data_IF_422174140453
#
_entry.id   IF_422174140453
#
_cell.length_a   1.000
_cell.length_b   1.000
_cell.length_c   1.000
_cell.angle_alpha   90.00
_cell.angle_beta   90.00
_cell.angle_gamma   90.00
#
_symmetry.space_group_name_H-M   'P 1'
#
loop_
_entity.id
_entity.type
_entity.pdbx_description
1 polymer ?
#
# COMPACT_ATOMS: atom_id res chain seq x y z
N UNK A 1 16.79 10.48 19.70
CA UNK A 1 16.19 9.71 19.14
C UNK A 1 15.47 9.89 18.15
N UNK A 2 15.29 9.86 17.09
CA UNK A 2 14.13 9.38 15.69
C UNK A 2 13.56 8.57 16.13
N UNK A 3 11.97 8.44 16.54
CA UNK A 3 11.07 7.70 16.57
C UNK A 3 11.03 7.07 14.87
N UNK A 4 11.60 5.95 14.91
CA UNK A 4 11.59 5.38 13.68
C UNK A 4 10.47 4.48 13.07
N UNK A 5 9.98 5.20 12.65
CA UNK A 5 8.34 4.78 11.98
C UNK A 5 8.39 3.66 11.14
N UNK A 6 7.93 2.22 11.63
CA UNK A 6 8.10 1.12 10.79
C UNK A 6 6.86 0.96 9.27
N UNK A 7 7.21 0.47 8.59
CA UNK A 7 6.98 0.42 7.17
C UNK A 7 6.06 -0.78 7.25
N UNK A 8 4.35 -0.29 7.18
CA UNK A 8 3.39 -1.07 7.53
C UNK A 8 2.83 -1.73 5.57
N UNK A 9 2.57 -2.79 5.72
CA UNK A 9 2.37 -4.03 4.36
C UNK A 9 1.15 -4.64 4.68
N UNK A 10 -0.02 -4.24 3.99
CA UNK A 10 -1.68 -5.44 3.69
C UNK A 10 -0.97 -6.02 2.68
N UNK A 11 -1.36 -7.35 2.97
CA UNK A 11 -1.13 -7.84 1.42
C UNK A 11 -2.63 -8.60 1.87
N UNK A 12 -3.69 -8.36 0.62
CA UNK A 12 -4.55 -8.68 1.10
C UNK A 12 -5.22 -8.83 -0.46
N UNK A 13 -6.73 -9.49 -0.57
CA UNK A 13 -7.72 -9.61 -1.77
C UNK A 13 -9.14 -10.31 -1.46
N UNK A 14 -9.91 -10.07 -1.99
CA UNK A 14 -11.13 -10.19 -1.62
C UNK A 14 -11.34 -12.30 -2.57
N UNK A 15 -10.53 -12.42 -3.34
CA UNK A 15 -10.93 -13.96 -3.30
C UNK A 15 -9.99 -14.73 -2.56
N UNK A 16 -9.60 -16.26 -2.36
CA UNK A 16 -8.66 -17.15 -1.73
C UNK A 16 -7.91 -17.31 -2.79
N UNK A 17 -7.21 -18.51 -3.00
CA UNK A 17 -6.38 -19.28 -4.02
C UNK A 17 -4.71 -18.12 -4.92
N UNK A 18 -5.68 -17.06 -4.78
CA UNK A 18 -4.50 -16.21 -5.60
C UNK A 18 -3.06 -15.67 -5.20
N UNK A 19 -2.55 -16.34 -4.00
CA UNK A 19 -1.24 -16.61 -3.66
C UNK A 19 -1.10 -15.11 -2.02
N UNK A 20 -1.99 -14.86 -1.47
CA UNK A 20 -1.87 -14.37 0.13
C UNK A 20 -0.61 -14.82 0.80
N UNK A 21 -1.06 -15.71 1.16
CA UNK A 21 -0.34 -16.06 2.57
C UNK A 21 1.33 -16.45 1.88
N UNK A 22 1.39 -17.19 0.40
CA UNK A 22 2.54 -17.05 -0.44
C UNK A 22 3.60 -15.88 -0.40
N UNK A 23 2.67 -14.99 -0.37
CA UNK A 23 3.46 -13.97 -0.84
C UNK A 23 3.74 -13.38 0.28
N UNK A 24 3.02 -13.23 1.64
CA UNK A 24 3.35 -12.54 2.94
C UNK A 24 4.36 -13.78 3.90
N UNK A 25 4.44 -14.47 3.78
CA UNK A 25 5.26 -15.25 4.30
C UNK A 25 6.75 -15.47 3.67
N UNK A 26 6.76 -15.38 2.08
CA UNK A 26 8.10 -15.53 1.53
C UNK A 26 8.27 -14.11 1.38
N UNK A 27 7.58 -12.87 1.53
CA UNK A 27 8.02 -11.30 1.30
C UNK A 27 8.78 -11.27 2.65
N UNK A 28 8.02 -11.42 3.85
CA UNK A 28 8.63 -11.67 5.35
C UNK A 28 9.84 -11.96 5.79
N UNK A 29 9.99 -13.02 4.59
CA UNK A 29 11.70 -13.83 4.85
C UNK A 29 12.56 -12.86 4.11
N UNK A 30 11.88 -12.51 2.73
CA UNK A 30 13.23 -11.84 1.75
C UNK A 30 13.60 -10.42 2.42
N UNK A 31 12.69 -9.91 3.17
CA UNK A 31 12.64 -8.48 3.57
C UNK A 31 13.76 -8.89 4.73
N UNK A 32 13.47 -9.46 5.64
CA UNK A 32 14.38 -10.20 6.73
C UNK A 32 15.70 -10.46 6.49
N UNK A 33 15.80 -11.49 5.59
CA UNK A 33 17.38 -11.97 4.86
C UNK A 33 17.58 -10.17 3.88
N UNK A 34 17.19 -9.42 3.59
CA UNK A 34 17.54 -8.22 3.00
C UNK A 34 18.01 -7.00 4.25
N UNK A 35 18.16 -7.63 5.47
CA UNK A 35 18.67 -6.74 6.80
C UNK A 35 17.58 -5.94 7.43
N UNK A 36 16.43 -6.19 7.05
CA UNK A 36 15.33 -5.23 7.50
C UNK A 36 14.25 -6.48 8.72
N UNK A 37 14.35 -5.56 9.81
CA UNK A 37 13.48 -7.03 10.99
C UNK A 37 12.35 -6.79 10.87
N UNK A 38 11.91 -7.70 10.16
CA UNK A 38 10.05 -8.21 9.96
C UNK A 38 9.35 -8.24 11.14
N UNK A 39 8.07 -8.50 11.17
CA UNK A 39 6.82 -9.02 11.83
C UNK A 39 6.05 -9.31 11.06
N UNK A 40 5.43 -10.85 10.98
CA UNK A 40 4.18 -11.02 10.32
C UNK A 40 3.25 -11.28 11.27
N UNK A 41 2.34 -10.31 10.91
CA UNK A 41 0.78 -10.36 11.41
C UNK A 41 -0.28 -11.27 10.69
N UNK A 42 -0.43 -12.45 11.24
CA UNK A 42 -1.39 -13.40 9.79
C UNK A 42 -2.96 -12.86 10.61
N UNK A 43 -3.96 -12.25 10.12
CA UNK A 43 -4.90 -12.32 10.62
C UNK A 43 -6.18 -13.09 9.99
N UNK A 44 -5.58 -14.25 9.44
CA UNK A 44 -6.36 -15.41 8.46
C UNK A 44 -6.75 -16.05 9.61
N UNK A 45 -8.29 -16.97 9.30
CA UNK A 45 -8.50 -17.98 10.29
C UNK A 45 -7.67 -19.05 10.29
N UNK A 46 -6.86 -19.26 8.86
CA UNK A 46 -6.42 -20.38 8.95
C UNK A 46 -4.70 -20.68 8.76
N UNK A 47 -4.48 -19.57 9.50
CA UNK A 47 -3.09 -19.16 9.28
C UNK A 47 -2.07 -19.39 8.86
N UNK A 48 -1.91 -19.62 7.60
CA UNK A 48 -1.25 -19.85 6.28
C UNK A 48 -0.09 -19.47 6.21
N UNK A 49 -0.02 -18.25 6.30
CA UNK A 49 1.25 -17.66 6.08
C UNK A 49 2.38 -18.16 7.40
N UNK A 50 1.65 -17.71 8.79
CA UNK A 50 2.20 -18.62 9.87
C UNK A 50 2.90 -19.91 10.34
N UNK A 51 1.57 -20.53 9.50
CA UNK A 51 2.12 -21.72 9.50
C UNK A 51 3.49 -22.27 8.83
N UNK A 52 3.59 -21.39 7.22
CA UNK A 52 4.91 -21.41 6.69
C UNK A 52 6.23 -21.31 6.83
N UNK A 53 5.97 -19.99 7.21
CA UNK A 53 7.22 -19.57 8.65
C UNK A 53 7.48 -20.48 9.91
N UNK A 54 6.42 -20.74 10.50
CA UNK A 54 6.72 -21.35 11.54
C UNK A 54 7.78 -23.08 11.70
N UNK A 55 7.38 -23.41 10.16
CA UNK A 55 7.55 -24.81 9.70
C UNK A 55 9.18 -25.00 8.67
N UNK A 56 9.17 -23.44 7.90
CA UNK A 56 10.02 -23.67 6.98
C UNK A 56 11.41 -23.29 7.55
N UNK A 57 12.91 -23.26 7.51
CA UNK A 57 14.22 -23.05 7.98
C UNK A 57 13.87 -20.97 8.63
N UNK A 58 14.33 -21.21 10.22
CA UNK A 58 14.05 -20.07 10.36
C UNK A 58 14.76 -18.73 10.42
N UNK A 59 14.41 -18.09 9.67
CA UNK A 59 15.24 -16.81 9.05
C UNK A 59 15.50 -15.32 10.09
N UNK A 60 14.23 -15.49 11.38
CA UNK A 60 14.44 -14.57 12.26
C UNK A 60 13.20 -13.66 11.89
N UNK A 61 11.96 -13.64 11.57
CA UNK A 61 10.90 -13.22 11.09
C UNK A 61 10.07 -13.49 12.52
N UNK A 62 9.64 -11.97 13.33
CA UNK A 62 8.84 -12.69 13.90
C UNK A 62 7.32 -13.20 13.66
N UNK A 63 6.51 -13.99 14.09
CA UNK A 63 5.78 -14.58 13.71
C UNK A 63 4.31 -14.23 14.80
N UNK A 64 3.35 -13.50 14.67
CA UNK A 64 1.93 -13.41 15.48
C UNK A 64 0.89 -13.84 13.88
N UNK A 65 -0.03 -14.71 14.87
CA UNK A 65 -1.59 -15.36 14.52
C UNK A 65 -2.56 -14.86 15.26
N UNK A 66 -3.29 -13.78 14.72
CA UNK A 66 -4.21 -13.14 15.27
C UNK A 66 -5.64 -13.05 14.80
N UNK A 67 -6.18 -14.29 14.48
CA UNK A 67 -7.26 -14.42 13.72
C UNK A 67 -8.56 -13.47 13.98
N UNK A 68 -9.10 -12.17 13.00
CA UNK A 68 -9.71 -11.51 13.28
C UNK A 68 -11.17 -11.97 13.10
N UNK A 69 -12.01 -11.47 13.93
CA UNK A 69 -13.70 -11.86 14.40
C UNK A 69 -14.26 -11.39 13.54
N UNK A 70 -14.77 -12.24 12.28
CA UNK A 70 -15.39 -11.62 11.08
C UNK A 70 -16.87 -11.21 11.59
N UNK A 71 -17.55 -12.12 12.57
CA UNK A 71 -18.94 -12.16 12.28
C UNK A 71 -19.70 -11.04 13.57
N UNK A 72 -18.63 -10.36 13.87
CA UNK A 72 -18.96 -8.98 15.05
C UNK A 72 -18.69 -7.74 14.41
N UNK A 73 -19.31 -7.05 13.09
CA UNK A 73 -19.46 -5.70 13.09
C UNK A 73 -18.28 -4.94 12.72
N UNK A 74 -17.52 -4.62 11.53
CA UNK A 74 -16.39 -4.07 11.48
C UNK A 74 -15.37 -3.21 12.25
N UNK A 75 -16.32 -2.41 13.08
CA UNK A 75 -15.62 -1.49 14.51
C UNK A 75 -14.69 -2.33 15.18
N UNK A 76 -14.99 -3.41 16.28
CA UNK A 76 -14.15 -4.59 16.89
C UNK A 76 -13.10 -5.25 16.20
N UNK A 77 -13.09 -5.59 14.73
CA UNK A 77 -11.86 -6.05 13.78
C UNK A 77 -10.67 -5.39 13.65
N UNK A 78 -11.39 -3.84 13.44
CA UNK A 78 -10.83 -2.90 13.17
C UNK A 78 -9.90 -2.65 14.09
N UNK A 79 -10.43 -2.28 15.35
CA UNK A 79 -9.82 -1.99 16.84
C UNK A 79 -8.56 -2.88 17.31
N UNK A 80 -8.91 -4.24 17.10
CA UNK A 80 -8.04 -5.29 17.77
C UNK A 80 -6.84 -5.14 16.28
N UNK A 81 -7.49 -5.13 14.82
CA UNK A 81 -6.16 -4.95 13.93
C UNK A 81 -5.27 -3.88 14.42
N UNK A 82 -5.51 -2.99 14.60
CA UNK A 82 -4.73 -1.76 14.72
C UNK A 82 -4.31 -2.08 16.45
N UNK A 83 -4.74 -2.47 17.63
CA UNK A 83 -3.96 -2.36 18.54
C UNK A 83 -2.56 -3.81 18.28
N UNK A 84 -2.35 -4.72 17.64
CA UNK A 84 -1.64 -5.91 16.59
C UNK A 84 -0.80 -5.08 16.03
N UNK A 85 -1.11 -4.08 15.20
CA UNK A 85 -0.37 -3.42 14.49
C UNK A 85 0.62 -2.26 14.94
N UNK A 86 0.50 -1.60 15.96
CA UNK A 86 1.19 -0.80 16.63
C UNK A 86 1.95 -1.31 17.75
N UNK A 87 1.61 -3.17 18.29
CA UNK A 87 2.45 -3.48 19.23
C UNK A 87 3.49 -3.57 18.28
N UNK A 88 3.38 -4.59 17.28
CA UNK A 88 4.43 -4.95 16.16
C UNK A 88 5.57 -4.33 16.05
N UNK A 89 4.58 -2.76 15.68
CA UNK A 89 5.39 -1.65 14.93
C UNK A 89 6.48 -1.07 15.90
N UNK A 90 6.78 -1.09 17.10
CA UNK A 90 7.16 -0.52 17.60
C UNK A 90 8.74 -1.00 17.83
N UNK A 91 8.94 -2.78 17.55
CA UNK A 91 10.07 -3.38 17.69
C UNK A 91 10.60 -3.83 16.44
N UNK A 92 10.06 -3.51 15.24
CA UNK A 92 10.35 -3.66 13.63
C UNK A 92 10.25 -2.75 12.83
N UNK A 93 11.65 -3.23 11.42
CA UNK A 93 11.50 -2.03 10.72
C UNK A 93 10.42 -2.22 9.52
N UNK A 94 10.14 -3.21 9.72
CA UNK A 94 8.49 -3.62 8.68
C UNK A 94 7.37 -4.41 9.34
N UNK A 95 6.26 -4.04 9.22
CA UNK A 95 5.31 -5.36 9.63
C UNK A 95 4.69 -5.20 8.29
N UNK A 96 3.92 -6.79 8.25
CA UNK A 96 3.65 -7.84 6.84
C UNK A 96 2.11 -7.97 7.60
N UNK A 97 0.99 -7.75 6.97
CA UNK A 97 -0.22 -8.07 7.83
C UNK A 97 -0.75 -9.15 6.39
N UNK A 98 -1.12 -9.81 6.67
CA UNK A 98 -1.63 -11.13 6.06
C UNK A 98 -3.40 -11.08 6.04
N UNK A 99 -4.12 -10.84 5.42
CA UNK A 99 -5.38 -10.18 5.80
C UNK A 99 -6.51 -10.70 4.45
N UNK A 100 -7.49 -12.08 4.10
CA UNK A 100 -8.36 -12.42 3.34
C UNK A 100 -9.59 -10.97 3.34
N UNK A 101 -9.59 -10.71 2.42
CA UNK A 101 -11.16 -9.49 3.11
C UNK A 101 -12.02 -9.40 2.86
N UNK A 102 -12.97 -9.51 3.40
CA UNK A 102 -14.61 -9.44 3.35
C UNK A 102 -15.15 -8.25 3.03
N UNK A 103 -16.49 -8.49 3.59
CA UNK A 103 -17.41 -7.27 3.61
C UNK A 103 -17.79 -6.45 4.96
N UNK A 104 -17.06 -7.69 5.97
CA UNK A 104 -17.48 -7.08 7.44
C UNK A 104 -15.67 -6.85 7.95
N UNK A 105 -15.15 -6.23 7.14
CA UNK A 105 -13.84 -5.44 7.48
C UNK A 105 -14.18 -3.87 6.83
N UNK A 106 -13.98 -3.20 8.10
CA UNK A 106 -14.14 -1.81 7.50
C UNK A 106 -12.75 -1.54 6.64
N UNK A 107 -13.37 -0.77 5.93
CA UNK A 107 -11.80 0.21 4.55
C UNK A 107 -11.30 0.79 5.09
N UNK A 108 -11.45 1.78 6.44
CA UNK A 108 -10.87 2.33 6.80
C UNK A 108 -9.16 1.59 7.13
N UNK A 109 -9.34 0.55 7.76
CA UNK A 109 -8.35 -0.47 8.26
C UNK A 109 -6.95 -0.54 6.97
N UNK A 110 -7.20 0.38 5.81
CA UNK A 110 -5.94 0.25 5.03
C UNK A 110 -5.11 1.32 4.83
N UNK A 111 -5.90 2.87 5.81
CA UNK A 111 -5.27 3.67 5.86
C UNK A 111 -4.31 3.65 6.88
N UNK A 112 -4.29 2.56 7.94
CA UNK A 112 -2.91 2.12 8.92
C UNK A 112 -1.73 1.60 8.01
N UNK A 113 -2.01 1.34 6.73
CA UNK A 113 -0.09 0.77 6.22
C UNK A 113 -0.42 2.01 4.83
N UNK A 114 1.00 1.55 4.93
CA UNK A 114 2.13 2.35 3.79
C UNK A 114 1.87 1.96 2.37
N UNK A 115 1.44 0.39 2.57
CA UNK A 115 1.90 -0.37 1.04
C UNK A 115 0.28 -1.24 1.35
N UNK A 116 -0.33 -1.08 0.15
CA UNK A 116 -1.58 -2.11 -0.04
C UNK A 116 -1.23 -3.16 -1.52
N UNK A 117 -0.56 -4.77 -0.72
CA UNK A 117 -0.48 -5.45 -2.34
C UNK A 117 -1.28 -6.52 -2.32
N UNK A 118 -2.24 -6.18 -3.46
CA UNK A 118 -3.30 -6.92 -3.70
C UNK A 118 -3.04 -8.30 -5.03
N UNK A 119 -2.41 -9.21 -4.80
CA UNK A 119 -2.30 -10.65 -5.54
C UNK A 119 -3.24 -10.78 -6.55
N UNK A 120 -3.06 -10.60 -7.72
CA UNK A 120 -4.14 -11.08 -8.90
C UNK A 120 -3.22 -11.61 -9.83
N UNK A 121 -4.37 -12.65 -10.72
CA UNK A 121 -3.35 -13.48 -11.84
C UNK A 121 -3.60 -13.09 -12.76
N UNK A 122 -3.34 -12.99 -13.91
CA UNK A 122 -3.82 -12.69 -15.48
C UNK A 122 -5.46 -12.95 -16.34
N UNK A 123 -5.91 -14.18 -15.48
CA UNK A 123 -7.46 -14.28 -15.89
C UNK A 123 -8.33 -13.08 -15.54
N UNK A 124 -8.98 -12.84 -16.89
CA UNK A 124 -10.42 -11.91 -16.79
C UNK A 124 -10.98 -12.23 -15.72
N UNK A 125 -11.40 -13.37 -15.05
CA UNK A 125 -12.23 -13.54 -13.59
C UNK A 125 -11.29 -12.90 -12.64
N UNK A 126 -10.39 -13.57 -11.81
CA UNK A 126 -10.16 -13.16 -11.32
C UNK A 126 -9.27 -11.07 -11.28
N UNK A 127 -9.29 -10.15 -12.40
CA UNK A 127 -9.38 -9.27 -12.76
C UNK A 127 -10.18 -8.21 -12.66
N UNK A 128 -11.14 -8.81 -13.47
CA UNK A 128 -12.70 -8.57 -13.06
C UNK A 128 -12.73 -8.06 -11.64
N UNK A 129 -12.67 -9.18 -10.67
CA UNK A 129 -13.02 -9.42 -9.36
C UNK A 129 -12.08 -8.49 -8.06
N UNK A 130 -10.86 -8.16 -8.77
CA UNK A 130 -9.93 -7.61 -8.36
C UNK A 130 -10.66 -6.01 -8.95
N UNK A 131 -10.89 -5.77 -10.11
CA UNK A 131 -11.20 -4.23 -10.22
C UNK A 131 -12.45 -4.00 -9.31
N UNK A 132 -13.65 -4.70 -9.33
CA UNK A 132 -14.70 -4.90 -8.09
C UNK A 132 -14.30 -4.64 -6.82
N UNK A 133 -13.39 -4.79 -6.38
CA UNK A 133 -12.50 -4.43 -5.29
C UNK A 133 -12.00 -3.19 -5.11
N UNK A 134 -11.36 -3.01 -5.78
CA UNK A 134 -10.99 -1.33 -5.90
C UNK A 134 -11.80 -0.31 -5.89
N UNK A 135 -12.77 -0.68 -6.85
CA UNK A 135 -13.94 0.28 -7.21
C UNK A 135 -15.05 0.61 -6.11
N UNK A 136 -15.10 -0.57 -4.80
CA UNK A 136 -15.89 -0.27 -4.05
C UNK A 136 -14.93 0.46 -2.93
N UNK A 137 -13.10 0.15 -2.88
CA UNK A 137 -12.88 1.28 -1.57
C UNK A 137 -11.82 2.13 -2.33
N UNK A 138 -12.08 2.65 -3.90
CA UNK A 138 -11.29 3.76 -4.56
C UNK A 138 -11.20 4.67 -3.52
N UNK A 139 -11.91 5.35 -2.91
CA UNK A 139 -11.92 6.21 -1.30
C UNK A 139 -11.07 6.36 -0.59
N UNK A 140 -10.37 5.18 -0.37
CA UNK A 140 -9.18 5.11 0.20
C UNK A 140 -7.70 5.38 -0.45
N UNK A 141 -7.78 5.06 -1.78
CA UNK A 141 -6.88 5.33 -2.65
C UNK A 141 -6.56 6.84 -3.10
N UNK A 142 -8.03 7.32 -3.02
CA UNK A 142 -8.14 8.88 -3.19
C UNK A 142 -8.32 9.92 -2.69
N UNK A 143 -8.31 9.54 -1.12
CA UNK A 143 -8.40 10.43 0.07
C UNK A 143 -7.59 11.67 -0.22
N UNK A 144 -8.54 12.74 0.11
CA UNK A 144 -7.64 13.53 0.31
C UNK A 144 -7.39 14.29 1.79
N UNK A 145 -7.83 13.68 2.88
CA UNK A 145 -8.21 14.25 3.94
C UNK A 145 -7.37 12.92 4.39
N UNK A 146 -6.96 11.42 4.45
CA UNK A 146 -5.62 10.94 4.69
C UNK A 146 -4.43 10.96 4.15
N UNK A 147 -3.81 10.02 4.61
CA UNK A 147 -2.57 10.36 3.34
C UNK A 147 -2.90 8.37 3.16
N UNK A 148 -3.43 8.23 1.78
CA UNK A 148 -3.67 6.91 1.09
C UNK A 148 -2.57 6.47 1.28
N UNK A 149 -2.36 5.05 1.41
CA UNK A 149 -1.61 3.85 0.64
C UNK A 149 -1.05 3.79 -0.91
N UNK A 150 0.05 3.67 -0.84
CA UNK A 150 0.84 3.20 -1.75
C UNK A 150 -0.59 1.82 -2.42
N UNK A 151 -1.01 1.71 -3.88
CA UNK A 151 -1.62 0.15 -4.08
C UNK A 151 -0.29 -0.69 -5.10
N UNK A 152 0.07 -1.24 -5.12
CA UNK A 152 0.83 -2.30 -5.54
C UNK A 152 -0.55 -3.87 -5.88
N UNK A 153 -0.39 -4.00 -7.28
CA UNK A 153 -1.22 -4.97 -7.67
C UNK A 153 0.37 -5.80 -8.59
N UNK A 154 0.27 -7.11 -8.16
CA UNK A 154 1.08 -8.39 -7.94
C UNK A 154 0.54 -9.04 -8.46
N UNK A 155 0.85 -9.17 -10.31
CA UNK A 155 0.53 -10.55 -11.51
C UNK A 155 0.90 -11.62 -10.59
N UNK A 156 0.29 -12.60 -9.96
CA UNK A 156 1.10 -13.84 -9.48
C UNK A 156 0.37 -15.02 -10.10
N UNK A 157 1.20 -16.32 -9.96
CA UNK A 157 1.09 -17.65 -10.83
C UNK A 157 1.15 -17.37 -12.51
N UNK A 158 1.44 -16.27 -12.26
CA UNK A 158 1.56 -16.22 -14.39
C UNK A 158 2.72 -17.24 -14.93
N UNK A 159 1.98 -18.02 -15.71
CA UNK A 159 2.60 -19.00 -17.17
C UNK A 159 3.65 -18.15 -17.87
N UNK A 160 4.58 -18.84 -18.15
CA UNK A 160 5.63 -17.94 -19.05
C UNK A 160 4.83 -17.47 -20.42
N UNK A 161 4.24 -18.60 -20.61
CA UNK A 161 2.91 -18.07 -22.14
C UNK A 161 2.21 -16.67 -22.08
N UNK A 162 2.06 -16.55 -20.81
CA UNK A 162 1.06 -15.27 -20.14
C UNK A 162 2.33 -14.45 -19.78
N UNK A 163 3.09 -13.95 -20.07
CA UNK A 163 4.33 -12.71 -19.94
C UNK A 163 3.80 -11.83 -20.95
N UNK A 164 3.46 -12.03 -22.11
CA UNK A 164 3.14 -10.70 -23.09
C UNK A 164 1.97 -10.57 -22.85
N UNK A 165 1.28 -10.88 -22.24
CA UNK A 165 -0.76 -10.76 -21.71
C UNK A 165 -0.23 -9.05 -21.37
N UNK A 166 -1.43 -8.47 -22.48
CA UNK A 166 -2.06 -7.13 -22.13
C UNK A 166 -3.10 -6.94 -21.28
N UNK A 167 -3.42 -8.72 -20.29
CA UNK A 167 -4.36 -7.96 -19.68
C UNK A 167 -4.51 -6.89 -18.77
N UNK A 168 -3.24 -6.46 -18.04
CA UNK A 168 -3.58 -5.28 -17.02
C UNK A 168 -4.32 -4.03 -18.19
N UNK A 169 -3.20 -3.82 -19.51
CA UNK A 169 -3.86 -2.75 -20.32
C UNK A 169 -4.95 -2.64 -20.66
N UNK A 170 -5.23 -3.47 -21.25
CA UNK A 170 -7.05 -4.05 -21.93
C UNK A 170 -7.80 -3.54 -20.39
N UNK A 171 -7.18 -3.31 -19.23
CA UNK A 171 -8.43 -3.78 -18.16
C UNK A 171 -8.36 -2.20 -17.51
N UNK A 172 -9.34 -1.09 -17.34
CA UNK A 172 -9.57 -0.18 -16.44
C UNK A 172 -9.39 -0.13 -15.04
N UNK A 173 -8.84 0.29 -14.40
CA UNK A 173 -8.73 0.24 -12.62
C UNK A 173 -9.29 1.65 -12.63
N UNK A 174 -9.85 1.73 -11.19
CA UNK A 174 -10.39 2.83 -10.95
C UNK A 174 -9.68 3.63 -10.06
N UNK A 175 -8.28 3.36 -9.99
CA UNK A 175 -7.06 3.92 -9.17
C UNK A 175 -5.89 3.59 -9.70
N UNK A 176 -4.98 4.39 -9.29
CA UNK A 176 -3.63 4.48 -9.60
C UNK A 176 -2.92 3.26 -8.82
N UNK A 177 -1.98 2.52 -9.53
CA UNK A 177 -1.46 1.08 -8.88
C UNK A 177 0.18 1.31 -9.34
N UNK A 178 1.11 0.73 -8.77
CA UNK A 178 2.34 0.42 -8.85
C UNK A 178 2.46 -1.30 -9.26
N UNK A 179 2.65 -1.66 -10.92
CA UNK A 179 2.62 -2.83 -11.27
C UNK A 179 3.85 -3.56 -11.38
N UNK A 180 4.35 -4.47 -10.35
CA UNK A 180 5.60 -5.27 -10.09
C UNK A 180 6.03 -5.75 -11.02
N UNK A 181 6.97 -6.36 -11.49
CA UNK A 181 7.69 -7.58 -12.17
C UNK A 181 6.42 -9.18 -11.61
N UNK A 182 5.73 -9.77 -12.32
CA UNK A 182 4.47 -10.56 -12.31
C UNK A 182 6.15 -12.11 -11.42
N UNK A 183 5.16 -12.38 -10.20
CA UNK A 183 5.51 -14.08 -9.61
C UNK A 183 4.92 -14.93 -10.25
N UNK A 184 6.40 -15.76 -11.49
CA UNK A 184 6.20 -17.01 -12.31
C UNK A 184 5.82 -18.04 -11.89
N UNK A 185 4.45 -19.10 -11.55
CA UNK A 185 3.66 -20.14 -11.67
C UNK A 185 5.31 -21.20 -12.18
N UNK A 186 5.33 -21.98 -10.96
CA UNK A 186 6.23 -23.47 -10.89
C UNK A 186 5.55 -24.52 -10.14
N UNK A 187 5.76 -25.45 -10.67
CA UNK A 187 5.12 -26.69 -9.85
C UNK A 187 5.64 -26.82 -8.51
N UNK A 188 7.47 -26.86 -8.93
CA UNK A 188 8.51 -26.50 -7.38
C UNK A 188 8.15 -25.67 -6.39
N UNK A 189 7.22 -24.74 -6.49
CA UNK A 189 6.68 -23.67 -5.70
C UNK A 189 6.05 -24.38 -4.79
N UNK A 190 4.99 -25.10 -5.38
CA UNK A 190 3.75 -26.09 -4.41
C UNK A 190 4.61 -26.95 -3.48
N UNK A 191 5.61 -27.18 -4.08
CA UNK A 191 6.11 -27.92 -3.34
C UNK A 191 7.33 -27.45 -1.66
N UNK A 192 7.91 -25.95 -2.05
CA UNK A 192 8.56 -25.72 -0.98
C UNK A 192 7.88 -24.63 0.58
N UNK A 193 6.60 -25.25 0.34
CA UNK A 193 5.07 -24.86 1.02
C UNK A 193 6.07 -25.47 2.28
N UNK A 194 5.64 -24.91 3.42
CA UNK A 194 6.80 -25.21 4.78
C UNK A 194 8.23 -26.06 4.75
N UNK A 195 9.07 -26.06 3.36
CA UNK A 195 9.98 -26.40 3.48
C UNK A 195 11.29 -25.91 3.02
N UNK A 196 10.59 -24.04 2.70
CA UNK A 196 11.77 -23.25 2.08
C UNK A 196 11.04 -21.71 1.86
N UNK A 197 11.80 -21.12 1.05
CA UNK A 197 11.32 -19.83 0.61
C UNK A 197 11.75 -19.80 -0.93
N UNK A 198 10.68 -18.79 -2.15
CA UNK A 198 10.31 -18.97 -2.97
C UNK A 198 11.87 -18.22 -3.84
N UNK A 199 12.62 -17.50 -2.59
CA UNK A 199 13.81 -16.70 -3.33
C UNK A 199 15.34 -17.88 -3.06
N UNK A 200 15.11 -18.79 -2.78
CA UNK A 200 16.09 -19.78 -2.96
C UNK A 200 15.99 -20.55 -3.82
N UNK A 201 14.64 -20.65 -4.48
CA UNK A 201 14.64 -21.59 -5.30
C UNK A 201 15.47 -21.34 -6.91
N UNK A 202 16.00 -21.82 -7.72
CA UNK A 202 17.33 -21.79 -8.83
C UNK A 202 16.57 -21.65 -10.28
N UNK A 203 15.19 -21.54 -10.20
CA UNK A 203 14.15 -21.67 -11.69
C UNK A 203 14.00 -20.26 -11.41
N UNK A 204 13.42 -20.06 -12.32
CA UNK A 204 12.62 -18.52 -13.09
C UNK A 204 11.70 -18.10 -11.79
N UNK A 205 10.85 -19.13 -11.42
CA UNK A 205 9.79 -18.70 -10.22
C UNK A 205 10.77 -18.03 -9.36
N UNK A 206 12.12 -18.27 -8.72
CA UNK A 206 12.66 -18.07 -7.30
C UNK A 206 12.94 -16.83 -7.97
N UNK A 207 13.88 -16.87 -9.16
CA UNK A 207 14.02 -15.15 -9.53
C UNK A 207 13.12 -14.02 -10.01
N UNK A 208 11.60 -14.48 -10.08
CA UNK A 208 10.81 -13.69 -10.23
C UNK A 208 9.93 -13.00 -9.09
N UNK A 209 10.49 -13.86 -8.31
CA UNK A 209 10.20 -13.72 -6.62
C UNK A 209 10.67 -12.65 -5.93
N UNK A 210 12.44 -12.64 -6.15
CA UNK A 210 13.87 -11.85 -6.08
C UNK A 210 13.02 -10.38 -6.36
N UNK A 211 12.94 -10.29 -8.06
CA UNK A 211 12.57 -8.89 -8.75
C UNK A 211 11.47 -8.19 -7.95
N UNK A 212 10.37 -9.22 -7.66
CA UNK A 212 9.23 -9.03 -7.27
C UNK A 212 9.85 -8.19 -5.45
N UNK A 213 10.47 -9.10 -4.74
CA UNK A 213 11.13 -8.47 -3.75
C UNK A 213 11.91 -7.37 -3.92
N UNK A 214 12.44 -6.81 -4.39
CA UNK A 214 13.17 -5.66 -5.02
C UNK A 214 12.24 -4.44 -5.29
N UNK A 215 11.70 -4.55 -5.79
CA UNK A 215 10.29 -3.63 -6.27
C UNK A 215 9.69 -3.13 -5.14
N UNK A 216 9.08 -4.08 -4.38
CA UNK A 216 8.85 -3.56 -2.88
C UNK A 216 9.37 -2.67 -2.52
N UNK A 217 10.64 -3.01 -2.12
CA UNK A 217 11.67 -2.36 -0.98
C UNK A 217 11.82 -0.41 -2.17
N UNK A 218 12.17 -0.37 -3.26
CA UNK A 218 11.59 0.49 -4.37
C UNK A 218 10.54 1.23 -3.77
N UNK A 219 9.47 0.20 -3.77
CA UNK A 219 8.61 1.10 -3.44
C UNK A 219 8.52 1.49 -1.68
N UNK A 220 8.87 0.66 -0.56
CA UNK A 220 9.02 1.45 0.30
C UNK A 220 10.18 2.49 0.49
N UNK A 221 11.29 2.99 -0.25
CA UNK A 221 12.23 3.98 -0.80
C UNK A 221 11.16 5.26 -1.00
N UNK A 222 10.45 4.86 -2.06
CA UNK A 222 9.30 5.94 -2.70
C UNK A 222 8.73 6.65 -1.88
N UNK A 223 7.86 5.82 -0.96
CA UNK A 223 6.77 6.08 -0.08
C UNK A 223 7.56 7.11 1.44
N UNK A 224 8.76 6.47 1.46
CA UNK A 224 9.54 7.22 2.64
C UNK A 224 9.88 8.58 2.36
N UNK A 225 10.53 8.91 0.76
CA UNK A 225 10.60 9.77 0.14
C UNK A 225 10.06 11.22 0.24
N UNK A 226 8.51 10.81 -0.34
CA UNK A 226 7.30 11.33 -0.09
C UNK A 226 6.63 11.99 1.18
N UNK A 227 7.24 11.02 2.22
CA UNK A 227 6.87 11.64 3.67
C UNK A 227 7.41 12.64 4.36
N UNK A 228 9.06 12.31 3.96
CA UNK A 228 10.01 13.33 3.68
C UNK A 228 9.42 14.49 3.68
N UNK A 229 9.27 15.24 2.42
CA UNK A 229 9.19 16.18 1.59
C UNK A 229 7.62 16.51 2.23
N UNK A 230 6.54 15.65 2.30
CA UNK A 230 5.07 16.39 3.43
C UNK A 230 5.80 17.28 3.95
N UNK A 231 7.01 16.05 5.07
CA UNK A 231 6.74 16.44 6.53
C UNK A 231 7.89 17.94 6.58
N UNK A 232 8.71 17.97 5.54
CA UNK A 232 9.52 19.75 5.41
C UNK A 232 8.64 20.79 5.14
N UNK A 233 7.30 19.99 4.20
CA UNK A 233 6.00 20.99 3.73
C UNK A 233 5.44 22.03 4.80
N UNK A 234 5.17 21.40 5.78
CA UNK A 234 4.46 21.04 6.61
C UNK A 234 5.06 22.38 7.61
N UNK A 235 6.05 21.67 7.67
CA UNK A 235 7.10 22.69 9.18
C UNK A 235 8.22 23.39 8.39
N UNK A 236 8.33 24.83 7.35
CA UNK A 236 8.91 25.10 6.85
C UNK A 236 9.84 26.68 7.99
N UNK A 237 10.89 26.05 8.38
CA UNK A 237 12.14 26.15 8.65
C UNK A 237 11.64 28.10 8.64
N UNK A 238 11.07 28.63 9.78
CA UNK A 238 11.23 29.78 9.77
C UNK A 238 12.51 30.72 9.25
N UNK A 239 12.43 31.59 8.32
CA UNK A 239 13.07 32.35 7.75
C UNK A 239 14.04 32.78 9.07
N UNK A 240 15.63 32.71 8.74
CA UNK A 240 16.18 33.06 9.89
C UNK A 240 15.83 34.90 9.98
N UNK A 241 15.43 35.78 10.68
CA UNK A 241 15.20 36.60 10.34
C UNK A 241 16.83 36.91 10.56
N UNK A 242 17.05 37.69 9.81
CA UNK A 242 18.14 38.81 9.75
C UNK A 242 17.95 39.96 10.20
N UNK A 243 19.00 39.99 11.35
CA UNK A 243 18.90 41.73 11.85
C UNK A 243 19.29 42.49 10.83
N UNK A 244 18.15 43.52 10.89
CA UNK A 244 18.07 44.82 10.31
C UNK A 244 17.50 45.72 11.48
N UNK A 245 18.39 46.41 12.37
CA UNK A 245 18.38 47.95 12.35
C UNK A 245 17.12 48.42 12.59
N UNK A 246 16.98 48.97 13.98
CA UNK A 246 16.02 50.13 14.92
C UNK A 246 16.18 51.23 13.91
N UNK A 247 15.68 52.00 13.31
CA UNK A 247 15.09 53.35 13.34
C UNK A 247 13.65 53.67 13.46
N UNK A 248 13.90 54.37 14.84
CA UNK A 248 12.58 55.88 15.27
C UNK A 248 10.67 55.80 14.82
N UNK A 249 10.48 55.38 16.18
CA UNK A 249 9.33 56.30 16.36
C UNK A 249 8.68 57.13 15.67
N UNK A 250 7.40 57.26 15.76
CA UNK A 250 6.53 58.21 16.27
C UNK A 250 5.24 57.62 16.51
N UNK A 251 4.70 58.37 17.54
CA UNK A 251 3.17 58.49 18.11
C UNK A 251 2.30 59.01 17.37
N UNK A 252 1.25 58.47 17.04
CA UNK A 252 -0.13 59.31 17.01
C UNK A 252 -1.23 58.96 17.36
N UNK A 253 -2.23 59.00 18.23
CA UNK A 253 -3.61 58.76 18.29
C UNK A 253 -4.52 59.55 16.73
N UNK A 254 -5.47 59.24 16.99
CA UNK A 254 -6.87 59.37 16.79
C UNK A 254 -7.58 58.76 15.38
N UNK A 255 -8.89 58.12 15.36
CA UNK A 255 -9.85 59.20 15.85
C UNK A 255 -11.14 57.74 15.15
N UNK A 256 -11.76 57.48 16.27
CA UNK A 256 -13.18 56.98 16.39
C UNK A 256 -14.40 57.94 15.43
N UNK A 257 -14.90 56.73 15.23
CA UNK A 257 -16.64 57.26 15.02
C UNK A 257 -16.76 57.12 13.40
N UNK A 258 -18.00 56.30 13.13
CA UNK A 258 -19.36 56.65 12.26
C UNK A 258 -19.74 55.36 11.47
N UNK A 259 -21.02 54.86 12.32
CA UNK A 259 -22.12 54.61 11.97
C UNK A 259 -22.49 53.75 10.77
N UNK A 260 -23.28 52.69 11.59
CA UNK A 260 -24.40 52.39 10.24
C UNK A 260 -24.67 52.42 8.73
N UNK A 261 -24.83 51.12 8.07
CA UNK A 261 -26.40 51.07 7.58
C UNK A 261 -26.32 49.71 6.94
N UNK A 262 -27.48 48.86 7.25
CA UNK A 262 -27.78 47.56 6.94
C UNK A 262 -28.22 47.38 5.23
N UNK A 263 -27.82 46.71 4.74
CA UNK A 263 -28.77 45.87 3.69
C UNK A 263 -29.18 44.52 3.78
N UNK A 264 -30.68 44.94 3.64
CA UNK A 264 -31.05 43.01 3.60
C UNK A 264 -31.32 42.60 2.33
N UNK A 265 -30.84 41.50 1.67
CA UNK A 265 -31.01 40.58 0.47
C UNK A 265 -31.66 39.28 0.76
N UNK A 266 -32.46 38.77 0.02
CA UNK A 266 -33.32 37.79 0.25
C UNK A 266 -32.55 36.54 -0.09
N UNK A 267 -32.66 35.36 0.14
CA UNK A 267 -32.69 34.23 -0.62
C UNK A 267 -33.05 34.13 -1.69
N UNK A 268 -32.16 33.10 -3.01
CA UNK A 268 -32.66 33.03 -4.13
C UNK A 268 -32.22 31.15 -3.73
N UNK A 269 -32.97 30.76 -4.07
CA UNK A 269 -33.04 29.06 -4.51
C UNK A 269 -32.27 28.96 -5.87
N UNK A 270 -32.04 27.57 -6.03
CA UNK A 270 -32.24 27.15 -7.13
C UNK A 270 -30.09 27.14 -7.68
N UNK A 271 -29.25 26.25 -7.73
CA UNK A 271 -28.73 25.44 -8.38
C UNK A 271 -28.43 24.38 -8.13
N UNK A 272 -28.97 22.87 -8.44
CA UNK A 272 -28.75 21.68 -8.03
C UNK A 272 -27.20 21.84 -9.44
N UNK A 273 -26.13 21.15 -9.65
CA UNK A 273 -25.56 20.93 -10.54
C UNK A 273 -24.88 19.52 -10.63
N UNK A 274 -25.27 19.05 -11.55
CA UNK A 274 -25.25 17.62 -11.76
C UNK A 274 -23.78 17.49 -11.77
N UNK A 275 -23.34 16.48 -10.74
CA UNK A 275 -22.46 15.60 -10.46
C UNK A 275 -22.42 14.92 -11.55
N UNK A 276 -21.16 15.89 -12.43
CA UNK A 276 -19.82 14.47 -13.81
C UNK A 276 -19.48 13.19 -13.09
N UNK A 277 -19.89 12.40 -13.91
CA UNK A 277 -19.14 11.29 -13.04
C UNK A 277 -17.83 11.34 -13.36
N UNK A 278 -17.27 10.55 -12.65
CA UNK A 278 -15.29 10.80 -13.05
C UNK A 278 -15.18 10.03 -13.58
N UNK A 279 -14.09 10.91 -14.73
CA UNK A 279 -13.74 10.10 -15.75
C UNK A 279 -12.43 9.04 -14.83
N UNK A 280 -12.36 7.58 -16.04
CA UNK A 280 -11.93 7.20 -15.35
C UNK A 280 -10.06 6.75 -15.69
N UNK A 281 -9.49 7.04 -14.87
CA UNK A 281 -8.05 7.39 -15.02
C UNK A 281 -7.41 6.23 -15.21
N UNK A 282 -6.58 6.60 -16.41
CA UNK A 282 -5.40 5.76 -16.74
C UNK A 282 -4.58 5.37 -16.07
N UNK A 283 -3.97 4.07 -15.86
CA UNK A 283 -2.85 3.75 -15.07
C UNK A 283 -1.57 4.43 -15.53
N UNK A 284 -1.15 5.16 -14.34
CA UNK A 284 -0.03 5.45 -14.42
C UNK A 284 1.21 4.43 -14.75
N UNK A 285 1.68 4.75 -15.97
CA UNK A 285 3.19 3.14 -16.05
C UNK A 285 4.00 4.45 -15.92
N UNK A 286 4.56 4.84 -14.38
CA UNK A 286 5.53 5.57 -14.76
C UNK A 286 6.95 4.98 -15.23
N UNK A 287 7.78 5.61 -15.45
CA UNK A 287 9.13 5.32 -16.32
C UNK A 287 9.97 4.12 -15.76
N UNK A 288 9.45 3.75 -14.13
CA UNK A 288 9.65 2.18 -13.99
C UNK A 288 9.30 1.20 -15.02
N UNK A 289 8.46 0.71 -15.11
CA UNK A 289 7.92 -0.10 -16.05
C UNK A 289 8.60 0.07 -17.44
N UNK A 290 9.34 1.25 -17.39
CA UNK A 290 10.30 1.17 -18.75
C UNK A 290 11.02 0.36 -19.20
N UNK A 291 12.21 0.61 -17.82
CA UNK A 291 13.37 0.23 -17.53
C UNK A 291 13.54 -1.32 -17.39
N UNK A 292 11.74 -2.16 -17.04
CA UNK A 292 12.02 -3.69 -16.06
C UNK A 292 11.66 -4.58 -17.84
N UNK A 293 11.03 -3.74 -18.95
CA UNK A 293 10.48 -4.04 -20.18
C UNK A 293 11.70 -4.11 -20.97
N UNK A 294 12.34 -3.25 -21.16
CA UNK A 294 13.37 -2.74 -22.07
C UNK A 294 14.69 -3.66 -21.15
N UNK A 295 14.75 -4.34 -19.77
CA UNK A 295 16.20 -5.30 -19.69
C UNK A 295 15.46 -6.75 -20.27
N UNK A 296 13.48 -7.12 -20.39
CA UNK A 296 13.62 -8.51 -20.67
C UNK A 296 13.75 -8.85 -22.10
N UNK A 297 14.07 -7.79 -22.96
CA UNK A 297 13.87 -7.66 -24.51
C UNK A 297 15.46 -7.59 -24.76
N UNK A 298 16.60 -7.28 -23.86
CA UNK A 298 17.93 -7.58 -24.46
C UNK A 298 18.43 -8.73 -24.14
N UNK A 299 18.13 -9.54 -23.54
CA UNK A 299 18.30 -10.95 -22.70
C UNK A 299 17.69 -12.12 -23.75
N UNK A 300 17.46 -11.74 -25.40
CA UNK A 300 16.70 -13.03 -26.13
C UNK A 300 17.44 -12.31 -26.74
N UNK A 301 18.71 -12.76 -27.70
CA UNK A 301 19.55 -13.13 -28.78
C UNK A 301 20.83 -13.91 -27.89
#
# INVERSE_FOLDING_TARGET
MREKTSFKILVTSPKGGVGKSTISANLAAYLQSSGQSVTLLDFDNHGSSSSWLKRAPNVGVVIQHHPLPLTQGGTRSLLDARLHLRRAAVSTDVVICDLTWSNSIAGELMFEFDLVIVPTSVSEIELAATVGFLSHHHWVFDSAIHTPPLLLLSPTRVLREQMDSDAFTKQRFPVRFILPPPILEAQSARNMFERGYLMDMPDACGQSFVEFGKAVIETQSIREAHQKIRKMAINPTAPKRSVLERSTSMSSRDLLLGRHRGHKAKPNDEIFSKQSKPEPVKPVIGNMVSRFLTRLTAGAI
#
